data_IF_537244600983
#
_entry.id   IF_537244600983
#
_cell.length_a   1.000
_cell.length_b   1.000
_cell.length_c   1.000
_cell.angle_alpha   90.00
_cell.angle_beta   90.00
_cell.angle_gamma   90.00
#
_symmetry.space_group_name_H-M   'P 1'
#
loop_
_entity.id
_entity.type
_entity.pdbx_description
1 polymer ?
#
# COMPACT_ATOMS: atom_id res chain seq x y z
N UNK A 1 18.36 29.14 5.08
CA UNK A 1 17.78 28.69 3.66
C UNK A 1 18.88 27.61 3.67
N UNK A 2 18.80 26.51 3.06
CA UNK A 2 19.43 25.50 2.98
C UNK A 2 19.18 24.39 1.52
N UNK A 3 20.14 24.29 0.74
CA UNK A 3 20.18 23.73 -0.43
C UNK A 3 20.25 22.08 -0.84
N UNK A 4 19.97 21.41 -1.88
CA UNK A 4 20.55 20.22 -1.74
C UNK A 4 20.64 19.95 -3.91
N UNK A 5 21.34 19.29 -3.79
CA UNK A 5 21.61 18.91 -5.32
C UNK A 5 20.55 17.84 -5.79
N UNK A 6 19.81 17.60 -6.94
CA UNK A 6 19.16 16.29 -7.03
C UNK A 6 20.00 15.67 -7.87
N UNK A 7 19.43 13.89 -8.38
CA UNK A 7 20.23 13.06 -9.13
C UNK A 7 20.27 13.16 -10.67
N UNK A 8 19.55 15.06 -11.27
CA UNK A 8 19.58 15.31 -12.02
C UNK A 8 20.49 16.52 -12.58
N UNK A 9 20.86 17.45 -11.49
CA UNK A 9 21.84 18.17 -11.13
C UNK A 9 20.72 19.87 -10.48
N UNK A 10 19.70 19.34 -10.93
CA UNK A 10 18.79 20.79 -10.15
C UNK A 10 19.15 20.68 -9.05
N UNK A 11 18.76 22.43 -8.37
CA UNK A 11 19.16 22.86 -6.97
C UNK A 11 17.75 22.99 -6.76
N UNK A 12 17.52 21.71 -5.47
CA UNK A 12 16.45 22.57 -4.46
C UNK A 12 16.29 23.42 -2.91
N UNK A 13 15.87 24.44 -3.04
CA UNK A 13 16.26 25.19 -1.71
C UNK A 13 15.14 24.78 -0.87
N UNK A 14 15.24 25.44 0.63
CA UNK A 14 14.47 25.43 1.46
C UNK A 14 14.64 26.42 2.69
N UNK A 15 13.55 27.24 2.70
CA UNK A 15 13.65 28.11 3.75
C UNK A 15 12.76 27.33 4.93
N UNK A 16 13.24 28.09 6.37
CA UNK A 16 12.87 27.11 7.49
C UNK A 16 12.00 28.21 8.45
N UNK A 17 11.43 28.40 9.06
CA UNK A 17 11.41 29.28 10.30
C UNK A 17 11.88 29.10 11.83
N UNK A 18 11.96 29.57 12.65
CA UNK A 18 12.91 29.82 13.82
C UNK A 18 12.82 28.19 14.56
N UNK A 19 11.26 27.91 14.34
CA UNK A 19 11.42 26.02 14.98
C UNK A 19 12.33 24.98 13.90
N UNK A 20 12.85 25.43 12.73
CA UNK A 20 13.34 24.49 12.06
C UNK A 20 12.58 23.79 11.00
N UNK A 21 10.81 24.12 10.71
CA UNK A 21 10.36 23.46 9.78
C UNK A 21 10.34 24.17 8.49
N UNK A 22 10.11 23.52 7.88
CA UNK A 22 10.32 24.23 6.16
C UNK A 22 9.13 24.62 5.89
N UNK A 23 9.46 26.24 5.69
CA UNK A 23 8.34 27.10 5.60
C UNK A 23 7.96 27.28 3.88
N UNK A 24 8.95 27.12 2.89
CA UNK A 24 9.38 27.48 1.16
C UNK A 24 10.07 25.98 0.75
N UNK A 25 9.61 25.35 0.07
CA UNK A 25 10.35 24.61 -0.99
C UNK A 25 10.17 25.18 -2.22
N UNK A 26 11.45 25.57 -3.26
CA UNK A 26 11.82 25.68 -4.34
C UNK A 26 12.40 24.40 -5.21
N UNK A 27 11.51 23.85 -6.14
CA UNK A 27 12.60 22.97 -6.78
C UNK A 27 12.23 24.00 -8.60
N UNK A 28 13.49 24.31 -8.91
CA UNK A 28 13.61 24.61 -10.44
C UNK A 28 13.03 26.02 -10.11
N UNK A 29 12.58 26.71 -9.32
CA UNK A 29 11.25 28.00 -9.84
C UNK A 29 10.13 27.50 -9.67
N UNK A 30 9.71 26.51 -8.98
CA UNK A 30 8.69 25.56 -8.93
C UNK A 30 8.70 26.01 -7.19
N UNK A 31 7.43 27.13 -7.07
CA UNK A 31 7.75 27.35 -5.50
C UNK A 31 6.22 26.29 -4.62
N UNK A 32 6.75 25.93 -3.55
CA UNK A 32 5.32 25.37 -2.80
C UNK A 32 6.42 26.24 -1.54
N UNK A 33 4.70 26.48 -0.72
CA UNK A 33 4.89 26.94 0.74
C UNK A 33 3.95 26.42 1.61
N UNK A 34 4.42 26.70 3.16
CA UNK A 34 3.85 25.57 3.95
C UNK A 34 3.40 26.59 5.60
N UNK A 35 2.47 26.09 6.08
CA UNK A 35 1.96 26.56 6.86
C UNK A 35 1.63 26.04 8.31
N UNK A 36 1.78 25.97 9.66
CA UNK A 36 1.95 25.07 10.21
C UNK A 36 0.99 26.08 11.49
N UNK A 37 0.53 25.03 12.32
CA UNK A 37 -0.21 25.05 13.61
C UNK A 37 1.41 25.72 14.63
N UNK A 38 0.55 26.42 16.07
CA UNK A 38 1.27 26.39 17.69
C UNK A 38 2.13 25.00 17.81
N UNK A 39 1.67 24.03 17.06
CA UNK A 39 1.54 22.60 17.85
C UNK A 39 2.70 21.74 16.87
N UNK A 40 3.13 22.67 15.53
CA UNK A 40 3.68 22.33 14.55
C UNK A 40 3.25 21.54 13.41
N UNK A 41 1.70 21.44 13.50
CA UNK A 41 0.88 20.21 12.61
C UNK A 41 0.90 21.49 11.29
N UNK A 42 0.58 20.81 10.41
CA UNK A 42 0.87 21.07 8.92
C UNK A 42 -0.92 21.87 8.35
N UNK A 43 -1.04 23.30 8.28
CA UNK A 43 -2.20 23.76 7.90
C UNK A 43 -2.42 23.68 6.71
N UNK A 44 -1.21 23.99 5.95
CA UNK A 44 -1.65 24.16 4.27
C UNK A 44 -0.13 24.09 3.83
N UNK A 45 -0.33 23.73 2.65
CA UNK A 45 0.75 23.46 1.54
C UNK A 45 -0.03 23.71 0.13
N UNK A 46 0.67 24.92 -0.07
CA UNK A 46 0.62 25.43 -1.48
C UNK A 46 1.59 25.32 -2.69
N UNK A 47 1.29 25.29 -3.48
CA UNK A 47 2.12 25.09 -4.74
C UNK A 47 1.70 24.98 -6.16
N UNK A 48 2.52 24.94 -7.42
CA UNK A 48 1.75 24.61 -8.94
C UNK A 48 1.12 23.49 -9.07
N UNK A 49 1.28 22.87 -8.17
CA UNK A 49 0.98 21.08 -8.37
C UNK A 49 -0.37 20.97 -7.85
N UNK A 50 -0.89 21.98 -6.60
CA UNK A 50 -2.37 22.19 -5.72
C UNK A 50 -2.12 22.74 -4.58
N UNK A 51 -3.24 22.83 -4.10
CA UNK A 51 -3.46 23.81 -2.78
C UNK A 51 -3.82 22.49 -1.66
N UNK A 52 -3.46 22.55 -0.38
CA UNK A 52 -3.77 21.13 0.19
C UNK A 52 -3.84 22.34 1.67
N UNK A 53 -5.07 22.17 2.22
CA UNK A 53 -5.23 22.40 3.61
C UNK A 53 -5.97 21.77 4.20
N UNK A 54 -5.54 21.56 5.47
CA UNK A 54 -5.73 20.47 6.92
C UNK A 54 -6.19 21.85 8.24
N UNK A 55 -7.59 20.87 8.73
CA UNK A 55 -8.39 21.59 9.65
C UNK A 55 -8.41 20.58 11.08
N UNK A 56 -7.74 20.63 12.03
CA UNK A 56 -7.76 19.95 12.59
C UNK A 56 -8.92 19.79 13.88
N UNK A 57 -9.47 18.90 14.60
CA UNK A 57 -10.46 18.95 16.14
C UNK A 57 -9.60 19.24 17.34
N UNK A 58 -10.20 19.80 18.33
CA UNK A 58 -9.62 19.83 19.45
C UNK A 58 -8.80 19.02 20.24
N UNK A 59 -8.69 17.70 20.14
CA UNK A 59 -7.54 16.51 19.90
C UNK A 59 -6.69 16.59 18.68
N UNK A 60 -6.37 17.76 18.13
CA UNK A 60 -5.26 17.72 17.17
C UNK A 60 -5.35 16.69 15.71
N UNK A 61 -6.92 15.93 16.01
CA UNK A 61 -7.14 14.89 14.52
C UNK A 61 -7.50 15.95 13.58
N UNK A 62 -7.16 15.54 12.39
CA UNK A 62 -7.85 16.05 10.88
C UNK A 62 -9.31 15.72 11.11
N UNK A 63 -9.93 16.82 11.52
CA UNK A 63 -11.33 16.95 10.95
C UNK A 63 -12.19 16.91 9.40
N UNK A 64 -11.32 17.90 8.83
CA UNK A 64 -11.18 18.18 7.23
C UNK A 64 -9.80 18.07 7.11
N UNK A 65 -9.91 17.50 5.03
CA UNK A 65 -8.61 17.64 4.62
C UNK A 65 -9.29 18.70 3.13
N UNK A 66 -8.83 19.94 2.93
CA UNK A 66 -9.47 20.41 1.24
C UNK A 66 -7.94 20.16 0.41
N UNK A 67 -8.37 19.76 -0.69
CA UNK A 67 -7.31 19.63 -1.70
C UNK A 67 -7.65 20.51 -2.94
N UNK A 68 -7.70 21.27 -3.57
CA UNK A 68 -7.97 22.34 -4.43
C UNK A 68 -9.33 22.86 -4.22
N UNK A 69 -9.21 22.87 -2.77
CA UNK A 69 -10.67 23.64 -2.90
C UNK A 69 -12.28 21.95 -2.31
N UNK A 70 -11.95 20.65 -2.96
CA UNK A 70 -12.68 20.09 -2.89
C UNK A 70 -12.62 18.99 -1.23
N UNK A 71 -13.12 19.48 -0.30
CA UNK A 71 -13.35 18.70 0.80
C UNK A 71 -13.75 17.10 1.05
N UNK A 72 -12.71 16.66 2.04
CA UNK A 72 -12.89 15.30 2.74
C UNK A 72 -13.19 15.88 4.27
N UNK A 73 -14.25 14.90 4.67
CA UNK A 73 -14.28 15.25 5.98
C UNK A 73 -13.89 13.70 6.72
N UNK A 74 -13.32 13.95 8.09
CA UNK A 74 -13.34 12.90 9.09
C UNK A 74 -14.18 12.96 9.99
N UNK A 75 -14.93 11.96 11.05
CA UNK A 75 -15.06 12.10 12.21
C UNK A 75 -14.38 10.50 12.66
N UNK A 76 -14.30 10.65 14.20
CA UNK A 76 -13.32 9.59 15.39
C UNK A 76 -14.73 9.79 16.71
N UNK A 77 -14.77 8.79 17.28
CA UNK A 77 -15.25 8.28 18.08
C UNK A 77 -14.26 8.77 19.35
N UNK A 78 -14.90 8.96 20.46
CA UNK A 78 -14.29 9.26 21.65
C UNK A 78 -12.63 8.73 22.18
N UNK A 79 -12.16 7.65 21.91
CA UNK A 79 -10.93 7.35 21.53
C UNK A 79 -10.38 7.55 20.22
N UNK A 80 -10.71 8.03 19.70
CA UNK A 80 -9.83 8.65 18.19
C UNK A 80 -9.63 7.73 17.06
N UNK A 81 -10.59 6.80 17.04
CA UNK A 81 -10.85 5.99 16.01
C UNK A 81 -11.70 6.56 14.61
N UNK A 82 -11.19 6.25 13.82
CA UNK A 82 -12.21 6.69 12.58
C UNK A 82 -13.36 6.33 12.63
N UNK A 83 -14.65 6.90 12.65
CA UNK A 83 -15.50 6.33 12.87
C UNK A 83 -16.62 6.75 11.48
N UNK A 84 -16.08 7.59 10.38
CA UNK A 84 -16.65 8.25 9.42
C UNK A 84 -15.86 8.97 8.51
N UNK A 85 -15.90 8.91 7.07
CA UNK A 85 -15.69 9.49 6.08
C UNK A 85 -16.03 10.07 5.09
N UNK A 86 -16.30 11.24 4.38
CA UNK A 86 -17.11 11.71 3.22
C UNK A 86 -16.18 12.10 2.34
N UNK A 87 -16.09 11.87 1.32
CA UNK A 87 -15.57 12.50 0.02
C UNK A 87 -16.21 13.94 -0.74
N UNK A 88 -15.44 14.47 -1.58
CA UNK A 88 -15.84 15.81 -2.15
C UNK A 88 -17.48 15.61 -3.20
N UNK A 89 -17.15 14.00 -3.55
CA UNK A 89 -18.05 13.52 -4.43
C UNK A 89 -19.67 12.95 -3.58
N UNK A 90 -19.52 12.96 -2.13
CA UNK A 90 -20.68 13.22 -1.41
C UNK A 90 -20.73 11.59 -0.82
N UNK A 91 -19.39 10.57 -1.24
CA UNK A 91 -19.23 9.28 -0.92
C UNK A 91 -19.13 9.07 0.39
N UNK A 92 -20.27 8.55 1.30
CA UNK A 92 -20.03 8.31 3.10
C UNK A 92 -19.04 7.28 3.15
N UNK A 93 -18.38 6.89 4.13
CA UNK A 93 -17.62 5.61 4.31
C UNK A 93 -17.98 5.82 6.13
N UNK A 94 -18.56 4.70 6.84
CA UNK A 94 -18.54 4.82 8.18
C UNK A 94 -18.29 3.21 8.71
N UNK A 95 -17.78 3.69 10.57
CA UNK A 95 -16.81 2.23 10.48
C UNK A 95 -17.94 1.75 12.15
N UNK A 96 -17.72 0.97 12.41
CA UNK A 96 -17.71 0.65 13.99
C UNK A 96 -16.72 -0.58 14.26
N UNK A 97 -16.42 -0.24 15.34
CA UNK A 97 -15.23 -0.60 15.85
C UNK A 97 -15.61 -2.14 16.84
N UNK A 98 -14.90 -3.05 17.44
CA UNK A 98 -15.00 -4.06 18.68
C UNK A 98 -14.19 -3.40 19.80
N UNK A 99 -14.28 -3.38 20.88
CA UNK A 99 -13.52 -3.32 21.94
C UNK A 99 -12.18 -2.94 21.97
N UNK A 100 -11.44 -3.80 21.46
CA UNK A 100 -10.18 -4.12 20.70
C UNK A 100 -10.05 -2.86 19.45
N UNK A 101 -10.98 -2.63 19.01
CA UNK A 101 -10.67 -1.21 18.25
C UNK A 101 -10.41 -2.02 16.79
N UNK A 102 -11.07 -3.24 16.70
CA UNK A 102 -10.98 -3.73 15.31
C UNK A 102 -11.89 -3.56 14.41
N UNK A 103 -12.09 -3.30 12.97
CA UNK A 103 -13.08 -3.03 12.42
C UNK A 103 -14.63 -4.24 12.57
N UNK A 104 -15.99 -3.83 13.11
CA UNK A 104 -16.36 -4.70 12.97
C UNK A 104 -18.03 -4.86 12.03
N UNK A 105 -17.98 -3.25 11.05
CA UNK A 105 -18.93 -3.47 10.18
C UNK A 105 -18.31 -1.80 9.18
N UNK A 106 -18.04 -2.12 8.21
CA UNK A 106 -17.95 -0.76 7.03
C UNK A 106 -19.51 -0.93 6.10
N UNK A 107 -19.45 0.33 6.41
CA UNK A 107 -20.56 0.72 5.45
C UNK A 107 -20.50 1.96 4.75
N UNK A 108 -20.26 1.50 3.27
CA UNK A 108 -19.86 2.56 2.02
C UNK A 108 -20.79 2.23 0.86
N UNK A 109 -20.95 3.62 0.73
CA UNK A 109 -22.24 3.33 -0.46
C UNK A 109 -23.67 2.64 -0.56
N UNK A 110 -24.15 2.49 0.89
CA UNK A 110 -25.13 2.08 1.12
C UNK A 110 -25.23 0.82 0.94
N UNK A 111 -23.51 -0.11 0.93
CA UNK A 111 -23.30 -1.23 0.77
C UNK A 111 -22.38 -1.56 1.97
N UNK A 112 -22.75 -2.56 2.89
CA UNK A 112 -22.45 -3.36 4.43
C UNK A 112 -21.04 -4.20 3.83
N UNK A 113 -19.66 -3.87 4.62
CA UNK A 113 -18.88 -5.10 4.98
C UNK A 113 -18.83 -5.70 6.64
N UNK A 114 -18.94 -6.43 7.04
CA UNK A 114 -18.96 -6.92 8.22
C UNK A 114 -17.33 -7.84 8.35
N UNK A 115 -16.75 -7.81 9.82
CA UNK A 115 -15.33 -8.62 9.73
C UNK A 115 -15.93 -9.29 11.17
N UNK A 116 -14.97 -10.45 11.00
CA UNK A 116 -14.55 -11.27 12.45
C UNK A 116 -13.12 -11.27 12.29
N UNK A 117 -12.90 -11.19 14.16
CA UNK A 117 -11.24 -11.36 13.83
C UNK A 117 -11.11 -12.70 15.00
N UNK A 118 -9.95 -13.37 14.90
CA UNK A 118 -9.58 -13.76 16.30
C UNK A 118 -9.02 -13.09 17.53
N UNK A 119 -8.72 -13.58 18.36
CA UNK A 119 -7.91 -13.08 19.47
C UNK A 119 -6.52 -11.99 19.32
N UNK A 120 -5.87 -12.85 18.10
CA UNK A 120 -4.59 -12.14 18.02
C UNK A 120 -4.87 -10.79 16.89
N UNK A 121 -6.23 -10.70 16.46
CA UNK A 121 -6.31 -9.94 15.65
C UNK A 121 -6.72 -9.54 14.29
N UNK A 122 -6.16 -11.32 14.04
CA UNK A 122 -6.10 -11.32 12.46
C UNK A 122 -7.56 -11.66 12.16
N UNK A 123 -7.93 -11.49 10.94
CA UNK A 123 -9.49 -11.22 10.20
C UNK A 123 -9.91 -12.97 10.32
N UNK A 124 -11.04 -13.00 10.89
CA UNK A 124 -11.54 -14.81 10.32
C UNK A 124 -12.32 -14.81 8.86
N UNK A 125 -13.21 -13.54 9.24
CA UNK A 125 -14.44 -13.97 7.80
C UNK A 125 -14.79 -12.26 7.63
N UNK A 126 -14.96 -12.23 6.10
CA UNK A 126 -15.56 -10.84 5.70
C UNK A 126 -16.53 -11.27 5.13
N UNK A 127 -17.79 -9.79 4.94
CA UNK A 127 -19.21 -10.77 3.97
C UNK A 127 -19.37 -9.49 3.41
N UNK A 128 -19.80 -9.75 1.98
CA UNK A 128 -19.99 -7.81 1.34
C UNK A 128 -21.46 -8.72 0.45
N UNK A 129 -22.31 -8.47 0.79
CA UNK A 129 -23.88 -8.53 0.38
C UNK A 129 -23.87 -10.46 0.39
N UNK A 130 -23.78 -11.33 -0.19
CA UNK A 130 -23.74 -12.99 -0.76
C UNK A 130 -22.77 -13.61 -0.42
N UNK A 131 -21.38 -12.93 -1.00
CA UNK A 131 -19.78 -13.16 -1.05
C UNK A 131 -18.90 -12.94 0.51
N UNK A 132 -18.96 -14.18 0.92
CA UNK A 132 -17.99 -14.27 2.06
C UNK A 132 -16.52 -14.83 1.89
N UNK A 133 -15.39 -13.80 2.42
CA UNK A 133 -14.17 -14.62 2.12
C UNK A 133 -13.77 -14.64 4.03
N UNK A 134 -13.69 -16.21 4.10
CA UNK A 134 -13.24 -17.13 5.49
C UNK A 134 -11.24 -16.73 5.05
N UNK A 135 -10.60 -16.71 6.65
CA UNK A 135 -9.28 -16.68 6.56
C UNK A 135 -9.05 -17.64 7.29
N UNK A 136 -7.90 -18.58 7.56
CA UNK A 136 -7.49 -18.88 8.40
C UNK A 136 -5.95 -19.22 8.66
N UNK A 137 -5.30 -19.33 9.70
CA UNK A 137 -3.95 -18.81 10.08
C UNK A 137 -3.27 -19.73 10.85
N UNK A 138 -1.68 -20.30 10.43
CA UNK A 138 -1.30 -21.12 11.27
C UNK A 138 -0.68 -20.29 12.32
N UNK A 139 -0.11 -21.77 13.19
CA UNK A 139 0.34 -21.40 14.72
C UNK A 139 1.62 -20.41 14.69
N UNK A 140 1.95 -20.02 13.45
CA UNK A 140 2.95 -18.81 13.60
C UNK A 140 2.26 -17.40 12.86
N UNK A 141 1.41 -17.40 13.05
CA UNK A 141 0.73 -15.77 12.71
C UNK A 141 0.19 -16.03 11.04
N UNK A 142 1.00 -17.15 10.09
CA UNK A 142 0.50 -16.45 8.81
C UNK A 142 -0.79 -17.07 7.91
N UNK A 143 -0.73 -16.73 6.92
CA UNK A 143 -2.16 -17.14 6.33
C UNK A 143 -2.03 -18.37 5.81
N UNK A 144 -2.84 -19.38 6.42
CA UNK A 144 -2.76 -20.52 6.01
C UNK A 144 -4.06 -21.47 4.83
N UNK A 145 -4.66 -20.58 4.78
CA UNK A 145 -5.90 -20.89 3.82
C UNK A 145 -6.79 -19.09 3.70
N UNK A 146 -7.35 -19.66 2.26
CA UNK A 146 -8.29 -18.64 2.26
C UNK A 146 -9.75 -19.05 1.23
N UNK A 147 -10.93 -18.86 1.61
CA UNK A 147 -12.25 -19.30 0.69
C UNK A 147 -12.92 -18.27 0.54
N UNK A 148 -13.24 -18.19 -0.57
CA UNK A 148 -14.31 -17.43 -1.47
C UNK A 148 -15.90 -18.46 -1.86
N UNK A 149 -17.08 -17.35 -0.91
CA UNK A 149 -18.24 -18.37 -0.73
C UNK A 149 -19.30 -17.46 -1.07
N UNK A 150 -19.93 -17.54 -1.97
CA UNK A 150 -21.42 -17.38 -2.37
C UNK A 150 -22.30 -17.91 -1.75
N UNK A 151 -23.63 -17.81 -1.41
CA UNK A 151 -24.60 -18.67 -1.30
C UNK A 151 -24.70 -20.11 -0.89
N UNK A 152 -23.70 -20.28 0.32
CA UNK A 152 -22.71 -21.61 0.97
C UNK A 152 -22.23 -22.59 -0.16
N UNK A 153 -21.85 -21.84 -1.28
CA UNK A 153 -21.23 -22.13 -2.15
C UNK A 153 -19.85 -21.97 -2.14
N UNK A 154 -18.87 -22.89 -2.25
CA UNK A 154 -17.37 -22.64 -2.63
C UNK A 154 -16.53 -21.83 -3.77
N UNK A 155 -16.59 -21.06 -4.73
CA UNK A 155 -16.20 -20.46 -5.22
C UNK A 155 -14.70 -20.52 -5.99
N UNK A 156 -14.08 -20.25 -4.55
CA UNK A 156 -12.52 -20.38 -5.01
C UNK A 156 -12.21 -21.12 -3.43
N UNK A 157 -10.76 -21.97 -3.47
CA UNK A 157 -10.20 -21.96 -2.18
C UNK A 157 -8.83 -21.69 -2.42
N UNK A 158 -8.29 -21.05 -1.24
CA UNK A 158 -6.52 -21.24 -1.23
C UNK A 158 -5.67 -21.94 -0.40
N UNK A 159 -4.63 -22.46 -0.57
CA UNK A 159 -4.19 -23.19 0.42
C UNK A 159 -2.40 -22.30 0.34
N UNK A 160 -1.53 -21.75 1.58
CA UNK A 160 -0.60 -21.42 1.63
C UNK A 160 0.45 -22.05 2.50
N UNK A 161 1.58 -22.69 1.84
CA UNK A 161 2.11 -23.26 2.24
C UNK A 161 3.96 -22.51 2.27
N UNK A 162 4.39 -22.74 3.34
CA UNK A 162 5.79 -21.71 4.23
C UNK A 162 6.65 -22.85 3.94
N UNK A 163 7.86 -22.36 3.93
CA UNK A 163 9.53 -23.05 4.60
C UNK A 163 9.27 -22.62 5.86
N UNK A 164 10.55 -23.15 6.79
CA UNK A 164 10.63 -23.60 8.10
C UNK A 164 11.19 -21.74 8.58
N UNK A 165 11.59 -21.18 7.73
CA UNK A 165 12.28 -19.53 7.43
C UNK A 165 11.33 -18.83 7.41
N UNK A 166 10.08 -19.16 6.90
CA UNK A 166 8.38 -17.89 7.43
C UNK A 166 8.41 -17.67 5.63
N UNK A 167 9.04 -18.39 4.62
CA UNK A 167 8.79 -17.77 3.06
C UNK A 167 8.25 -18.48 2.76
N UNK A 168 7.07 -18.14 2.18
CA UNK A 168 6.00 -18.84 1.22
C UNK A 168 6.71 -19.50 -0.14
N UNK A 169 6.21 -20.74 0.21
CA UNK A 169 7.07 -21.66 -0.75
C UNK A 169 5.78 -22.43 -1.88
N UNK A 170 4.43 -22.62 -1.56
CA UNK A 170 3.74 -22.80 -1.99
C UNK A 170 2.67 -22.05 -2.16
N UNK A 171 1.38 -21.79 -3.30
CA UNK A 171 0.31 -21.08 -3.01
C UNK A 171 -0.62 -21.97 -3.86
N UNK A 172 -1.65 -23.28 -3.62
CA UNK A 172 -2.70 -23.94 -4.21
C UNK A 172 -3.69 -22.71 -4.38
N UNK A 173 -4.01 -22.66 -5.49
CA UNK A 173 -5.36 -21.81 -6.00
C UNK A 173 -6.52 -23.40 -6.75
N UNK A 174 -8.08 -23.28 -5.89
CA UNK A 174 -8.43 -24.31 -7.19
C UNK A 174 -8.99 -23.99 -8.19
N UNK A 175 -9.07 -22.71 -8.91
CA UNK A 175 -8.96 -22.39 -9.74
C UNK A 175 -8.03 -21.82 -10.54
N UNK A 176 -6.92 -21.73 -10.39
CA UNK A 176 -5.56 -20.97 -11.02
C UNK A 176 -4.72 -22.69 -10.87
N UNK A 177 -4.74 -23.47 -10.13
CA UNK A 177 -3.58 -24.74 -10.42
C UNK A 177 -2.92 -24.02 -8.90
N UNK A 178 -1.76 -25.08 -8.72
CA UNK A 178 -1.05 -24.89 -8.14
C UNK A 178 0.48 -23.66 -8.42
N UNK A 179 1.31 -22.85 -7.48
CA UNK A 179 1.92 -22.20 -7.60
C UNK A 179 3.32 -22.24 -6.63
N UNK A 180 4.07 -23.19 -7.03
CA UNK A 180 5.54 -23.04 -6.60
C UNK A 180 6.80 -22.26 -6.70
N UNK A 181 7.17 -21.73 -5.53
CA UNK A 181 8.22 -20.87 -4.96
C UNK A 181 9.44 -21.09 -4.95
N UNK A 182 10.67 -21.20 -6.31
CA UNK A 182 11.93 -21.10 -6.05
C UNK A 182 12.41 -20.33 -4.80
N UNK A 183 13.42 -20.51 -3.80
CA UNK A 183 13.78 -19.62 -2.91
C UNK A 183 15.39 -19.43 -2.77
N UNK A 184 15.57 -18.41 -2.72
CA UNK A 184 17.51 -18.19 -2.56
C UNK A 184 17.13 -18.70 -0.50
N UNK A 185 18.68 -18.54 -0.10
CA UNK A 185 18.69 -18.50 1.25
C UNK A 185 17.84 -17.31 2.29
N UNK A 186 17.84 -16.07 1.92
CA UNK A 186 16.82 -15.17 1.95
C UNK A 186 15.92 -14.68 1.91
N UNK A 187 15.00 -15.49 1.50
CA UNK A 187 13.47 -15.82 0.80
C UNK A 187 13.44 -14.98 -0.40
N UNK A 188 14.40 -14.80 -1.21
CA UNK A 188 14.41 -14.34 -2.18
C UNK A 188 13.33 -14.80 -3.58
N UNK A 189 13.11 -14.80 -4.07
CA UNK A 189 11.97 -15.92 -5.83
C UNK A 189 13.17 -15.57 -6.32
N UNK A 190 13.49 -17.29 -6.40
CA UNK A 190 14.52 -17.72 -7.77
C UNK A 190 14.09 -18.33 -9.18
N UNK A 191 12.83 -18.90 -8.65
CA UNK A 191 11.94 -19.41 -9.30
C UNK A 191 10.66 -19.90 -9.42
N UNK A 192 9.47 -19.40 -10.02
CA UNK A 192 7.88 -19.96 -10.14
C UNK A 192 7.57 -20.86 -11.29
N UNK A 193 6.91 -22.39 -10.75
CA UNK A 193 6.69 -23.08 -11.29
C UNK A 193 5.20 -23.34 -11.24
N UNK A 194 4.30 -23.18 -12.26
CA UNK A 194 3.10 -23.65 -12.09
C UNK A 194 2.71 -24.56 -12.94
N UNK A 195 1.35 -25.13 -13.53
CA UNK A 195 0.27 -26.00 -14.15
C UNK A 195 1.08 -25.87 -15.93
N UNK A 196 1.71 -24.81 -16.31
CA UNK A 196 1.23 -24.69 -17.73
C UNK A 196 3.09 -23.66 -17.90
N UNK A 197 3.27 -23.42 -16.91
CA UNK A 197 4.56 -22.69 -17.23
C UNK A 197 5.79 -22.63 -16.10
N UNK A 198 6.76 -22.36 -16.63
CA UNK A 198 7.98 -22.07 -15.97
C UNK A 198 8.34 -20.47 -15.72
N UNK A 199 9.12 -20.12 -14.58
CA UNK A 199 9.81 -18.94 -14.79
C UNK A 199 11.33 -18.82 -14.45
N UNK A 200 12.42 -19.19 -14.21
CA UNK A 200 13.67 -18.82 -13.00
C UNK A 200 14.42 -17.23 -13.63
N UNK A 201 14.16 -16.62 -12.50
CA UNK A 201 15.92 -15.41 -12.22
C UNK A 201 16.75 -16.15 -11.65
N UNK A 202 17.87 -15.81 -12.78
CA UNK A 202 19.16 -15.83 -11.72
C UNK A 202 19.76 -14.60 -11.78
N UNK A 203 20.06 -14.20 -10.47
CA UNK A 203 20.41 -13.02 -9.98
C UNK A 203 21.91 -12.44 -10.88
N UNK A 204 22.02 -11.71 -11.48
CA UNK A 204 23.17 -11.35 -12.12
C UNK A 204 24.56 -11.82 -11.63
N UNK A 205 25.70 -12.46 -11.98
CA UNK A 205 26.63 -12.43 -10.87
C UNK A 205 26.60 -11.20 -10.29
N UNK A 206 27.23 -11.14 -9.21
CA UNK A 206 27.53 -10.13 -8.52
C UNK A 206 28.68 -9.11 -8.85
N UNK A 207 28.36 -7.72 -9.89
CA UNK A 207 29.03 -6.66 -10.11
C UNK A 207 30.18 -6.50 -9.20
N UNK A 208 31.40 -6.93 -9.04
CA UNK A 208 32.15 -6.66 -8.05
C UNK A 208 32.54 -4.63 -8.66
N UNK A 209 32.93 -3.72 -8.05
CA UNK A 209 32.78 -3.09 -8.62
C UNK A 209 34.34 -3.07 -8.81
N UNK A 210 34.61 -2.77 -10.06
CA UNK A 210 35.57 -2.58 -10.66
C UNK A 210 35.66 -1.18 -11.84
N UNK A 211 35.64 -0.45 -11.12
CA UNK A 211 35.91 1.41 -11.93
C UNK A 211 36.80 1.14 -12.65
N UNK A 212 36.55 1.20 -14.62
CA UNK A 212 37.70 1.46 -15.29
C UNK A 212 36.12 1.79 -16.76
N UNK A 213 37.20 2.96 -17.31
CA UNK A 213 35.83 3.50 -17.81
C UNK A 213 36.27 2.98 -20.07
N UNK A 214 35.13 3.12 -20.63
CA UNK A 214 34.98 3.31 -21.66
C UNK A 214 35.05 2.12 -22.56
N UNK A 215 34.81 1.87 -23.46
CA UNK A 215 33.84 2.38 -24.80
C UNK A 215 32.84 1.35 -24.80
N UNK A 216 32.21 2.15 -26.30
CA UNK A 216 30.86 2.15 -26.80
C UNK A 216 30.51 0.53 -27.77
N UNK A 217 29.31 0.67 -29.04
CA UNK A 217 28.18 -0.18 -28.87
C UNK A 217 28.27 -1.26 -29.79
N UNK A 218 27.81 -2.42 -29.65
CA UNK A 218 27.19 -3.40 -31.06
C UNK A 218 25.94 -3.97 -30.47
N UNK A 219 24.69 -3.23 -30.61
CA UNK A 219 23.78 -3.52 -31.76
C UNK A 219 22.63 -5.10 -31.77
N UNK A 220 21.52 -4.39 -31.78
CA UNK A 220 20.31 -5.42 -31.82
C UNK A 220 20.36 -6.42 -33.18
N UNK A 221 19.86 -7.52 -33.49
CA UNK A 221 19.19 -8.15 -34.38
C UNK A 221 17.84 -8.67 -34.03
N UNK A 222 16.97 -8.57 -35.10
CA UNK A 222 15.54 -9.29 -34.75
C UNK A 222 16.00 -9.70 -35.87
N UNK A 223 15.04 -10.85 -36.48
CA UNK A 223 13.65 -11.61 -36.57
C UNK A 223 13.43 -13.07 -36.66
N UNK A 224 12.71 -13.96 -36.68
CA UNK A 224 12.55 -14.57 -37.51
C UNK A 224 10.99 -15.60 -37.22
N UNK A 225 10.05 -15.05 -37.75
CA UNK A 225 8.31 -15.63 -37.42
C UNK A 225 8.64 -16.58 -39.24
N UNK A 226 8.70 -17.94 -39.09
CA UNK A 226 7.92 -18.76 -40.11
C UNK A 226 6.90 -19.30 -39.78
N UNK A 227 5.62 -19.13 -40.91
CA UNK A 227 4.51 -20.09 -40.54
C UNK A 227 4.53 -21.07 -41.49
N UNK A 228 3.77 -22.45 -41.06
CA UNK A 228 3.52 -23.68 -42.09
C UNK A 228 2.34 -23.77 -42.14
#
# INVERSE_FOLDING_TARGET
MTTRIDPLGDVISFTHDELGRVTCKDAAGRTTSYAYDPAGRLLRASGPDGDLIRQYDRRGLIKTELIDGHATTIRYNAVGRRVGRATPTGHVTTYTHDTAGRPGLLTTGGQEVTFTHDAAGRELSRVFGSLTVTSAWDEAGRLSAEHLITDGRVLNSRTYTYRADGHLSVVYDRLSGTRTFGLDPVGRVTAVTADDWSERRTAPPCASRSRRRRTSPITWRSHGTTAA
#
